data_IF_156056972987
#
_entry.id   IF_156056972987
#
_cell.length_a   1.000
_cell.length_b   1.000
_cell.length_c   1.000
_cell.angle_alpha   90.00
_cell.angle_beta   90.00
_cell.angle_gamma   90.00
#
_symmetry.space_group_name_H-M   'P 1'
#
loop_
_entity.id
_entity.type
_entity.pdbx_description
1 polymer ?
#
# COMPACT_ATOMS: atom_id res chain seq x y z
N UNK A 1 23.90 9.94 11.92
CA UNK A 1 24.48 11.38 11.35
C UNK A 1 25.42 11.47 10.41
N UNK A 2 26.76 10.44 10.30
CA UNK A 2 27.87 9.94 9.51
C UNK A 2 27.65 9.59 8.20
N UNK A 3 26.12 9.73 8.30
CA UNK A 3 26.19 9.15 6.52
C UNK A 3 25.80 10.47 5.69
N UNK A 4 24.69 11.08 6.38
CA UNK A 4 24.12 12.36 5.53
C UNK A 4 25.44 13.57 5.37
N UNK A 5 26.06 13.64 6.65
CA UNK A 5 27.23 14.37 6.29
C UNK A 5 28.47 13.87 5.52
N UNK A 6 28.45 12.77 5.42
CA UNK A 6 29.10 12.46 4.27
C UNK A 6 28.82 12.88 2.61
N UNK A 7 27.68 12.69 2.47
CA UNK A 7 26.68 12.85 1.22
C UNK A 7 26.33 14.46 1.09
N UNK A 8 26.81 15.56 2.13
CA UNK A 8 26.24 16.43 1.92
C UNK A 8 25.07 16.53 2.37
N UNK A 9 24.07 16.22 2.98
CA UNK A 9 22.15 15.81 3.21
C UNK A 9 22.46 16.45 4.49
N UNK A 10 21.52 17.85 4.33
CA UNK A 10 21.12 18.33 5.42
C UNK A 10 19.22 18.15 6.03
N UNK A 11 18.58 17.48 4.82
CA UNK A 11 17.58 16.70 5.57
C UNK A 11 17.81 15.41 5.62
N UNK A 12 17.16 15.24 7.46
CA UNK A 12 16.92 14.21 7.60
C UNK A 12 15.54 13.15 7.44
N UNK A 13 15.90 11.62 6.62
CA UNK A 13 14.70 10.61 6.21
C UNK A 13 14.52 10.08 7.10
N UNK A 14 13.23 9.95 7.59
CA UNK A 14 12.80 8.09 8.78
C UNK A 14 12.09 6.97 7.44
N UNK A 15 12.30 5.61 7.56
CA UNK A 15 11.33 4.78 7.14
C UNK A 15 11.45 3.89 7.87
N UNK A 16 10.25 3.63 8.71
CA UNK A 16 9.71 2.29 9.08
C UNK A 16 8.44 1.94 8.85
N UNK A 17 7.90 0.72 8.37
CA UNK A 17 6.71 0.66 8.21
C UNK A 17 5.07 1.08 9.76
N UNK A 18 4.74 1.06 9.30
CA UNK A 18 3.57 1.42 10.35
C UNK A 18 3.19 3.05 11.26
N UNK A 19 4.74 3.86 10.80
CA UNK A 19 4.47 4.74 11.59
C UNK A 19 3.44 6.26 10.95
N UNK A 20 3.00 5.22 10.21
CA UNK A 20 1.42 6.12 9.55
C UNK A 20 0.10 6.12 11.06
N UNK A 21 0.26 5.11 12.06
CA UNK A 21 -0.16 5.22 13.18
C UNK A 21 0.23 5.59 14.31
N UNK A 22 1.27 6.37 13.87
CA UNK A 22 1.80 7.07 15.26
C UNK A 22 1.97 8.79 14.17
N UNK A 23 1.26 9.11 14.08
CA UNK A 23 1.82 10.86 13.12
C UNK A 23 1.30 11.69 13.95
N UNK A 24 0.61 11.91 14.43
CA UNK A 24 -0.35 12.28 15.79
C UNK A 24 1.46 13.03 16.91
N UNK A 25 1.98 11.85 17.38
CA UNK A 25 2.88 11.41 17.68
C UNK A 25 4.37 12.32 17.20
N UNK A 26 4.40 11.84 16.33
CA UNK A 26 5.67 12.51 15.22
C UNK A 26 5.28 14.07 14.85
N UNK A 27 4.15 14.53 14.90
CA UNK A 27 3.74 16.23 14.57
C UNK A 27 3.82 16.77 16.11
N UNK A 28 3.36 16.30 16.91
CA UNK A 28 3.78 16.90 18.45
C UNK A 28 5.03 17.03 18.47
N UNK A 29 5.98 16.03 18.33
CA UNK A 29 7.33 15.61 18.95
C UNK A 29 8.60 16.89 18.13
N UNK A 30 7.91 16.37 16.83
CA UNK A 30 9.02 17.66 15.73
C UNK A 30 7.88 18.95 15.38
N UNK A 31 7.26 19.49 16.48
CA UNK A 31 6.74 20.64 16.40
C UNK A 31 7.91 21.63 16.08
N UNK A 32 6.92 22.37 15.30
CA UNK A 32 8.20 23.56 14.61
C UNK A 32 9.39 23.11 13.82
N UNK A 33 9.25 21.95 13.17
CA UNK A 33 10.07 21.60 12.37
C UNK A 33 9.26 21.68 11.10
N UNK A 34 9.95 21.44 9.63
CA UNK A 34 9.04 21.07 8.55
C UNK A 34 8.64 20.12 8.03
N UNK A 35 7.96 18.95 8.85
CA UNK A 35 7.40 17.77 8.86
C UNK A 35 6.37 17.20 7.40
N UNK A 36 7.38 16.67 6.53
CA UNK A 36 6.46 16.00 5.44
C UNK A 36 6.36 14.63 5.43
N UNK A 37 5.79 13.97 4.63
CA UNK A 37 5.32 12.91 5.37
C UNK A 37 5.18 11.72 3.83
N UNK A 38 5.26 10.95 3.57
CA UNK A 38 5.08 10.34 1.49
C UNK A 38 4.40 8.77 2.55
N UNK A 39 2.79 8.83 2.30
CA UNK A 39 2.75 7.65 2.08
C UNK A 39 2.55 6.83 0.88
N UNK A 40 3.04 5.85 1.22
CA UNK A 40 2.90 4.67 -0.10
C UNK A 40 1.92 3.51 0.11
N UNK A 41 0.97 3.59 -1.26
CA UNK A 41 0.06 3.55 -1.32
C UNK A 41 0.15 2.47 -2.44
N UNK A 42 -0.36 0.41 -2.25
CA UNK A 42 -0.03 -0.45 -2.93
C UNK A 42 -1.38 -1.14 -3.01
N UNK A 43 -1.59 -1.83 -4.32
CA UNK A 43 -3.01 -2.69 -4.84
C UNK A 43 -2.81 -3.52 -2.93
N UNK A 44 -3.72 -3.93 -2.56
CA UNK A 44 -4.36 -5.00 -1.28
C UNK A 44 -3.53 -6.18 -1.74
N UNK A 45 -4.30 -6.95 -2.90
CA UNK A 45 -3.31 -8.26 -3.30
C UNK A 45 -2.02 -8.32 -3.22
N UNK A 46 -1.53 -6.99 -4.04
CA UNK A 46 0.17 -7.25 -3.62
C UNK A 46 0.31 -7.23 -2.40
N UNK A 47 0.17 -6.64 -1.78
CA UNK A 47 0.37 -6.29 -0.18
C UNK A 47 0.37 -7.69 0.79
N UNK A 48 -0.74 -8.23 0.67
CA UNK A 48 -1.03 -9.13 1.23
C UNK A 48 -0.40 -10.49 0.66
N UNK A 49 -0.06 -10.84 -0.73
CA UNK A 49 0.87 -11.36 -0.88
C UNK A 49 2.38 -11.72 -0.67
N UNK A 50 2.98 -10.03 -0.92
CA UNK A 50 4.24 -9.46 -0.39
C UNK A 50 4.22 -10.19 1.16
N UNK A 51 3.65 -9.82 1.97
CA UNK A 51 3.45 -10.91 3.64
C UNK A 51 3.97 -11.81 3.84
N UNK A 52 3.30 -12.95 2.53
CA UNK A 52 3.44 -14.45 2.78
C UNK A 52 4.70 -14.47 2.33
N UNK A 53 5.37 -14.21 1.78
CA UNK A 53 6.75 -14.74 1.10
C UNK A 53 7.75 -13.77 1.80
N UNK A 54 7.54 -12.90 2.76
CA UNK A 54 8.85 -12.20 3.75
C UNK A 54 10.03 -13.15 3.44
N UNK A 55 10.90 -12.52 3.00
CA UNK A 55 12.25 -13.52 3.11
C UNK A 55 12.99 -13.49 4.63
N UNK A 56 12.82 -15.15 5.26
CA UNK A 56 13.07 -15.12 6.67
C UNK A 56 11.87 -15.80 7.25
N UNK A 57 11.19 -15.76 6.75
CA UNK A 57 9.79 -15.74 7.37
C UNK A 57 8.62 -16.70 6.13
N UNK A 58 9.39 -17.24 5.04
CA UNK A 58 8.70 -18.00 4.09
C UNK A 58 8.14 -19.44 4.71
N UNK A 59 7.20 -20.18 4.65
CA UNK A 59 6.56 -21.25 4.98
C UNK A 59 5.79 -21.37 6.35
N UNK A 60 6.60 -20.17 7.19
CA UNK A 60 5.82 -19.84 8.60
C UNK A 60 4.39 -18.58 8.12
N UNK A 61 5.36 -18.04 7.53
CA UNK A 61 4.00 -16.76 6.97
C UNK A 61 2.99 -17.23 6.09
N UNK A 62 3.53 -18.44 5.03
CA UNK A 62 2.36 -19.24 3.78
C UNK A 62 1.30 -20.09 4.80
N UNK A 63 1.52 -20.30 6.09
CA UNK A 63 0.49 -21.70 7.11
C UNK A 63 0.09 -20.60 7.93
N UNK A 64 -0.24 -19.31 8.00
CA UNK A 64 -0.43 -18.39 8.93
C UNK A 64 -2.04 -18.01 8.08
N UNK A 65 -2.98 -18.59 8.60
CA UNK A 65 -3.86 -18.68 8.33
C UNK A 65 -4.74 -17.03 8.71
N UNK A 66 -4.37 -16.47 9.72
CA UNK A 66 -4.70 -15.38 9.89
C UNK A 66 -3.88 -14.04 9.72
N UNK A 67 -3.01 -14.55 8.69
CA UNK A 67 -1.87 -13.43 8.11
C UNK A 67 -2.75 -12.70 7.33
N UNK A 68 -3.36 -12.87 5.85
CA UNK A 68 -4.25 -12.41 4.83
C UNK A 68 -5.17 -11.10 5.64
N UNK A 69 -5.81 -11.69 6.55
CA UNK A 69 -7.07 -11.05 7.61
C UNK A 69 -6.35 -10.21 8.35
N UNK A 70 -5.25 -9.86 8.71
CA UNK A 70 -4.65 -8.99 9.62
C UNK A 70 -3.54 -7.41 8.48
N UNK A 71 -3.01 -8.62 7.73
CA UNK A 71 -2.79 -7.93 6.23
C UNK A 71 -3.85 -6.60 5.95
N UNK A 72 -5.03 -7.21 5.68
CA UNK A 72 -5.80 -6.74 4.60
C UNK A 72 -6.87 -5.88 5.57
N UNK A 73 -6.77 -5.90 6.93
CA UNK A 73 -6.81 -5.06 8.01
C UNK A 73 -5.88 -3.68 8.05
N UNK A 74 -4.80 -3.80 8.32
CA UNK A 74 -3.86 -2.73 8.25
C UNK A 74 -3.95 -1.91 7.22
N UNK A 75 -4.05 -2.89 5.77
CA UNK A 75 -4.06 -2.00 4.45
C UNK A 75 -5.05 -0.95 4.75
N UNK A 76 -6.26 -1.62 5.41
CA UNK A 76 -7.40 -0.29 5.30
C UNK A 76 -7.56 0.70 6.43
N UNK A 77 -6.66 0.62 7.34
CA UNK A 77 -6.22 1.38 8.55
C UNK A 77 -5.24 1.95 7.85
N UNK A 78 -4.06 1.80 7.32
CA UNK A 78 -3.33 2.82 6.69
C UNK A 78 -3.22 3.49 5.72
N UNK A 79 -4.34 3.48 4.59
CA UNK A 79 -5.24 3.84 3.92
C UNK A 79 -6.02 4.84 4.07
N UNK A 80 -6.68 4.78 5.32
CA UNK A 80 -7.62 5.27 5.59
C UNK A 80 -6.94 6.99 6.31
N UNK A 81 -6.07 6.39 7.04
CA UNK A 81 -5.17 7.21 8.22
C UNK A 81 -4.41 8.19 7.22
N UNK A 82 -4.04 7.45 5.46
CA UNK A 82 -3.30 8.33 4.80
C UNK A 82 -4.27 9.10 3.82
N UNK A 83 -5.54 8.97 3.80
CA UNK A 83 -6.28 10.04 3.18
C UNK A 83 -6.76 10.37 4.03
N UNK A 84 -7.29 10.40 5.19
CA UNK A 84 -7.33 11.74 6.46
C UNK A 84 -6.56 12.73 6.57
N UNK A 85 -5.13 12.51 7.06
CA UNK A 85 -4.12 13.18 6.90
C UNK A 85 -3.57 14.35 5.62
N UNK A 86 -3.71 13.17 4.72
CA UNK A 86 -3.51 14.09 2.88
C UNK A 86 -4.87 15.02 2.94
N UNK A 87 -5.89 14.72 3.17
CA UNK A 87 -7.30 15.59 3.04
C UNK A 87 -7.27 16.82 3.97
N UNK A 88 -6.81 16.59 5.37
CA UNK A 88 -6.53 17.97 6.74
C UNK A 88 -5.41 18.43 6.31
N UNK A 89 -4.44 18.49 5.36
CA UNK A 89 -3.09 18.85 6.20
C UNK A 89 -1.69 18.42 4.32
N UNK A 90 -2.61 18.80 3.29
CA UNK A 90 -2.16 18.60 1.45
C UNK A 90 -0.47 18.93 1.18
N UNK A 91 -0.27 19.72 2.51
CA UNK A 91 1.07 20.47 1.96
C UNK A 91 1.80 19.57 2.86
N UNK A 92 1.67 19.06 3.37
CA UNK A 92 2.87 18.00 4.84
C UNK A 92 2.96 16.44 4.33
N UNK A 93 1.35 16.32 3.89
CA UNK A 93 1.18 14.61 3.50
C UNK A 93 0.84 14.86 1.34
N UNK A 94 1.79 13.59 1.64
CA UNK A 94 1.94 12.99 -0.24
C UNK A 94 1.74 11.58 -0.29
N UNK A 95 0.73 11.16 -0.82
CA UNK A 95 0.11 10.34 -1.49
C UNK A 95 0.27 9.61 -2.44
N UNK A 96 1.48 8.52 -2.46
CA UNK A 96 2.38 8.20 -4.15
C UNK A 96 1.69 6.41 -3.80
N UNK A 97 1.15 6.32 -5.10
CA UNK A 97 0.61 5.14 -5.80
C UNK A 97 2.08 4.33 -5.81
N UNK A 98 2.23 3.00 -5.21
CA UNK A 98 3.49 2.42 -6.20
C UNK A 98 2.92 2.05 -7.70
N UNK A 99 2.58 2.00 -8.10
CA UNK A 99 1.79 1.58 -9.16
C UNK A 99 2.20 2.62 -10.16
N UNK A 100 2.19 3.88 -9.89
CA UNK A 100 2.10 4.95 -10.78
C UNK A 100 3.55 5.24 -10.89
N UNK A 101 4.52 5.07 -9.48
CA UNK A 101 5.82 5.37 -9.34
C UNK A 101 6.47 4.21 -10.26
N UNK A 102 5.74 3.13 -10.29
CA UNK A 102 6.97 2.13 -11.32
C UNK A 102 6.15 2.28 -12.42
N UNK A 103 5.16 2.98 -13.17
CA UNK A 103 4.81 2.98 -14.51
C UNK A 103 5.48 4.18 -14.63
N UNK A 104 6.18 5.21 -13.99
CA UNK A 104 7.17 6.66 -14.21
C UNK A 104 7.37 7.37 -13.67
N UNK A 105 8.75 6.07 -13.11
CA UNK A 105 9.32 6.73 -11.61
C UNK A 105 10.15 8.46 -12.15
N UNK A 106 10.08 8.88 -13.65
CA UNK A 106 10.57 10.22 -13.46
C UNK A 106 9.42 11.31 -12.93
N UNK A 107 8.47 10.77 -13.42
CA UNK A 107 7.40 12.04 -13.35
C UNK A 107 7.30 11.67 -11.91
N UNK A 108 7.22 10.74 -11.32
CA UNK A 108 6.65 10.39 -9.78
C UNK A 108 7.75 10.54 -8.99
N UNK A 109 8.74 10.81 -9.10
CA UNK A 109 10.16 10.76 -8.41
C UNK A 109 10.41 12.68 -8.22
N UNK A 110 9.86 12.88 -9.60
CA UNK A 110 10.35 14.63 -10.13
C UNK A 110 9.02 15.37 -8.82
N UNK A 111 7.82 14.89 -8.85
CA UNK A 111 6.92 15.47 -8.54
C UNK A 111 6.90 15.50 -6.61
N UNK A 112 7.72 14.26 -6.28
CA UNK A 112 8.17 14.11 -4.77
C UNK A 112 8.95 14.94 -4.58
N UNK A 113 10.41 15.01 -5.28
CA UNK A 113 11.13 16.11 -5.08
C UNK A 113 10.32 17.28 -4.95
N UNK A 114 10.00 18.01 -6.42
CA UNK A 114 8.89 19.30 -5.25
C UNK A 114 8.14 19.30 -4.45
N UNK A 115 7.44 18.33 -4.23
CA UNK A 115 6.77 18.05 -2.75
C UNK A 115 7.16 18.60 -1.61
N UNK A 116 8.86 18.04 -1.42
CA UNK A 116 10.08 17.71 -0.26
C UNK A 116 10.41 19.23 -0.20
N UNK A 117 11.02 19.98 -1.68
CA UNK A 117 11.88 21.01 -1.59
C UNK A 117 13.03 20.66 -1.96
N UNK A 118 13.06 19.71 -2.56
CA UNK A 118 14.77 19.24 -2.63
C UNK A 118 15.28 19.06 -4.21
N UNK A 119 16.16 19.04 -4.46
CA UNK A 119 16.74 18.39 -6.29
C UNK A 119 16.88 17.28 -6.51
N UNK A 120 16.27 17.05 -7.84
CA UNK A 120 16.26 15.91 -8.57
C UNK A 120 17.53 15.42 -8.83
N UNK A 121 17.85 14.38 -8.16
CA UNK A 121 19.67 13.70 -8.71
C UNK A 121 19.15 12.18 -8.91
N UNK A 122 18.87 12.50 -10.72
CA UNK A 122 18.61 11.36 -11.29
C UNK A 122 19.38 9.85 -11.09
N UNK A 123 20.67 10.03 -11.31
CA UNK A 123 21.90 8.92 -11.11
C UNK A 123 21.91 8.59 -9.81
N UNK A 124 21.15 9.23 -8.34
CA UNK A 124 21.32 8.92 -7.36
C UNK A 124 20.18 7.93 -6.93
N UNK A 125 19.01 8.82 -6.96
CA UNK A 125 17.92 8.54 -7.40
C UNK A 125 16.75 6.95 -8.04
N UNK A 126 17.04 7.10 -8.87
CA UNK A 126 17.07 6.25 -10.11
C UNK A 126 17.69 5.06 -10.25
N UNK A 127 18.94 5.10 -10.85
CA UNK A 127 20.02 5.21 -11.07
C UNK A 127 20.95 4.02 -10.09
N UNK A 128 20.61 4.59 -8.59
CA UNK A 128 21.21 4.34 -7.74
C UNK A 128 22.86 4.17 -7.63
N UNK A 129 23.02 5.69 -8.50
CA UNK A 129 24.95 5.46 -8.74
C UNK A 129 25.56 5.12 -7.35
N UNK A 130 25.17 5.90 -6.38
CA UNK A 130 26.17 5.74 -4.90
C UNK A 130 25.29 4.63 -3.85
N UNK A 131 24.83 3.60 -4.54
CA UNK A 131 24.29 2.56 -3.79
C UNK A 131 25.13 1.93 -3.60
N UNK A 132 25.95 1.57 -3.04
CA UNK A 132 27.15 0.43 -2.68
C UNK A 132 26.33 -0.57 -1.63
N UNK A 133 25.78 -2.00 -2.14
CA UNK A 133 25.16 -2.97 -1.55
C UNK A 133 25.01 -2.95 0.03
N UNK A 134 23.25 -3.25 0.13
CA UNK A 134 22.08 -3.48 1.09
C UNK A 134 21.28 -4.10 0.28
N UNK A 135 20.89 -5.50 0.82
CA UNK A 135 20.02 -6.18 0.17
C UNK A 135 18.75 -5.66 -0.23
N UNK A 136 18.12 -6.32 -1.35
CA UNK A 136 16.65 -5.90 -1.67
C UNK A 136 16.00 -6.28 -0.65
N UNK A 137 14.98 -5.41 -0.63
CA UNK A 137 13.44 -5.52 0.54
C UNK A 137 12.51 -6.51 -0.79
N UNK A 138 13.07 -7.32 -1.22
CA UNK A 138 12.12 -7.79 -1.89
C UNK A 138 11.60 -9.15 -1.42
N UNK A 139 10.11 -9.32 -1.54
CA UNK A 139 9.86 -10.73 -0.80
C UNK A 139 10.04 -12.02 -1.80
N UNK A 140 10.13 -11.40 -2.94
CA UNK A 140 10.30 -12.68 -4.12
C UNK A 140 11.73 -12.14 -4.53
N UNK A 141 12.87 -13.09 -3.97
CA UNK A 141 14.06 -13.20 -4.33
C UNK A 141 14.48 -13.36 -5.60
N UNK A 142 13.43 -13.80 -6.89
CA UNK A 142 13.75 -14.68 -8.15
C UNK A 142 13.91 -13.10 -8.99
N UNK A 143 13.14 -12.45 -8.65
CA UNK A 143 12.96 -11.40 -9.61
C UNK A 143 13.93 -10.45 -9.71
N UNK A 144 15.62 -11.14 -9.48
CA UNK A 144 16.82 -10.12 -9.66
C UNK A 144 17.57 -9.67 -11.25
N UNK A 145 16.85 -10.82 -12.19
CA UNK A 145 17.48 -10.65 -13.58
C UNK A 145 16.86 -9.77 -14.32
N UNK A 146 16.00 -8.54 -14.03
CA UNK A 146 15.61 -7.37 -14.88
C UNK A 146 17.18 -7.02 -15.51
N UNK A 147 17.57 -6.89 -16.35
CA UNK A 147 18.06 -6.38 -17.19
C UNK A 147 17.14 -4.40 -17.58
N UNK A 148 16.84 -3.88 -16.37
CA UNK A 148 16.56 -2.12 -16.46
C UNK A 148 17.96 -1.88 -16.26
N UNK A 149 17.26 -0.50 -17.19
CA UNK A 149 18.39 0.35 -16.47
C UNK A 149 17.88 1.66 -15.02
N UNK A 150 17.10 0.97 -14.70
CA UNK A 150 16.68 1.63 -13.04
C UNK A 150 15.95 0.30 -12.45
N UNK A 151 16.68 0.44 -10.94
CA UNK A 151 16.16 -0.83 -10.03
C UNK A 151 14.52 -0.48 -9.56
N UNK A 152 13.90 -0.28 -10.63
CA UNK A 152 11.98 0.07 -9.78
C UNK A 152 11.37 -1.14 -10.96
N UNK A 153 11.35 -2.36 -9.76
CA UNK A 153 10.69 -3.41 -9.96
C UNK A 153 9.01 -2.93 -10.23
N UNK A 154 8.91 -3.64 -11.83
CA UNK A 154 7.17 -3.60 -12.19
C UNK A 154 7.02 -5.46 -11.71
N UNK A 155 5.99 -5.37 -10.91
CA UNK A 155 5.32 -6.60 -10.57
C UNK A 155 4.18 -6.85 -11.61
N UNK A 156 3.82 -8.23 -12.06
CA UNK A 156 2.96 -8.36 -12.38
C UNK A 156 1.99 -8.11 -10.95
N UNK A 157 0.77 -8.58 -11.12
CA UNK A 157 -0.46 -8.87 -10.29
C UNK A 157 0.12 -10.32 -9.52
N UNK A 158 0.21 -10.15 -8.06
CA UNK A 158 0.66 -11.32 -7.16
C UNK A 158 -0.52 -12.13 -7.10
N UNK A 159 -1.76 -11.92 -7.36
CA UNK A 159 -2.82 -12.74 -7.47
C UNK A 159 -2.82 -14.12 -7.06
N UNK A 160 -2.10 -14.61 -8.02
CA UNK A 160 -1.90 -16.22 -8.08
C UNK A 160 -1.10 -16.73 -6.68
N UNK A 161 -0.48 -15.79 -6.13
CA UNK A 161 0.54 -16.54 -4.95
C UNK A 161 -0.77 -16.18 -3.59
N UNK A 162 -1.99 -16.18 -3.76
CA UNK A 162 -3.44 -16.19 -2.83
C UNK A 162 -4.21 -17.11 -2.99
N UNK A 163 -4.76 -18.07 -1.97
CA UNK A 163 -5.96 -19.26 -2.63
C UNK A 163 -7.25 -18.21 -2.71
N UNK A 164 -8.29 -18.89 -3.38
CA UNK A 164 -9.39 -18.29 -3.53
C UNK A 164 -9.93 -17.59 -2.27
N UNK A 165 -9.97 -18.50 -0.62
CA UNK A 165 -10.45 -18.16 0.29
C UNK A 165 -9.65 -16.61 1.04
N UNK A 166 -8.35 -16.10 0.45
CA UNK A 166 -7.56 -15.49 1.10
C UNK A 166 -7.83 -14.11 -0.14
N UNK A 167 -8.49 -14.75 -1.25
CA UNK A 167 -8.69 -13.59 -2.14
C UNK A 167 -10.13 -13.15 -2.06
N UNK A 168 -10.95 -13.67 -1.11
CA UNK A 168 -12.34 -13.34 -0.55
C UNK A 168 -12.14 -12.49 0.43
N UNK A 169 -11.26 -13.34 1.56
CA UNK A 169 -10.68 -12.03 2.87
C UNK A 169 -10.38 -10.34 2.19
N UNK A 170 -9.87 -10.88 1.21
CA UNK A 170 -8.92 -9.48 0.36
C UNK A 170 -10.29 -8.61 -0.23
N UNK A 171 -10.85 -9.17 -0.96
CA UNK A 171 -12.31 -8.41 -1.23
C UNK A 171 -13.26 -8.19 -0.35
N UNK A 172 -13.49 -9.25 0.87
CA UNK A 172 -14.53 -8.93 1.29
C UNK A 172 -14.05 -7.23 2.36
N UNK A 173 -12.75 -7.50 3.19
CA UNK A 173 -11.98 -6.08 4.06
C UNK A 173 -12.12 -5.11 3.27
N UNK A 174 -10.94 -5.20 1.67
CA UNK A 174 -9.90 -4.11 1.33
C UNK A 174 -10.95 -3.48 0.20
N UNK A 175 -11.94 -4.40 -0.51
CA UNK A 175 -12.36 -4.16 -1.18
C UNK A 175 -13.39 -3.11 -2.06
N UNK A 176 -14.51 -2.28 -0.89
CA UNK A 176 -15.18 -1.27 -1.58
C UNK A 176 -13.48 0.03 -1.33
N UNK A 177 -13.08 -0.04 -0.30
CA UNK A 177 -11.75 1.06 -0.79
C UNK A 177 -11.04 0.67 -1.84
N UNK A 178 -10.36 -0.26 -1.66
CA UNK A 178 -9.43 -0.02 -2.78
C UNK A 178 -10.25 0.22 -4.39
N UNK A 179 -11.02 -0.50 -4.38
CA UNK A 179 -12.32 0.48 -5.64
C UNK A 179 -12.56 2.15 -5.90
N UNK A 180 -12.94 2.60 -4.70
CA UNK A 180 -12.88 3.83 -4.21
C UNK A 180 -11.55 4.36 -4.38
N UNK A 181 -10.20 4.17 -3.92
CA UNK A 181 -9.19 4.96 -4.46
C UNK A 181 -8.60 4.13 -5.52
N UNK A 182 -9.28 3.20 -6.30
CA UNK A 182 -8.60 3.31 -7.83
C UNK A 182 -8.49 2.16 -8.34
N UNK A 183 -8.49 1.00 -7.43
CA UNK A 183 -8.04 -0.24 -7.72
C UNK A 183 -9.04 -1.07 -8.70
N UNK A 184 -8.61 -1.09 -10.04
CA UNK A 184 -9.61 -2.01 -10.83
C UNK A 184 -9.07 -3.25 -11.41
N UNK A 185 -9.95 -4.15 -10.00
CA UNK A 185 -9.79 -5.55 -10.11
C UNK A 185 -11.03 -5.93 -9.63
N UNK A 186 -11.76 -7.54 -10.51
CA UNK A 186 -13.18 -7.85 -10.50
C UNK A 186 -13.43 -7.84 -9.22
N UNK A 187 -12.39 -8.55 -8.25
CA UNK A 187 -13.20 -8.62 -6.76
C UNK A 187 -12.97 -7.45 -5.59
N UNK A 188 -12.75 -6.58 -6.28
CA UNK A 188 -12.92 -5.00 -5.67
C UNK A 188 -14.19 -4.38 -6.09
N UNK A 189 -14.82 -5.22 -7.15
CA UNK A 189 -16.06 -4.55 -7.56
C UNK A 189 -17.54 -4.63 -6.70
N UNK A 190 -18.02 -3.25 -6.44
CA UNK A 190 -19.34 -3.21 -5.32
C UNK A 190 -20.22 -4.07 -5.70
N UNK A 191 -20.76 -5.23 -4.82
CA UNK A 191 -22.01 -5.93 -5.39
C UNK A 191 -23.24 -5.35 -6.11
N UNK A 192 -23.63 -4.35 -5.91
CA UNK A 192 -24.84 -3.44 -5.72
C UNK A 192 -24.04 -2.89 -7.27
N UNK A 193 -23.20 -2.84 -8.05
CA UNK A 193 -23.01 -2.33 -9.13
C UNK A 193 -22.81 -3.71 -10.19
N UNK A 194 -23.62 -4.14 -10.40
CA UNK A 194 -23.39 -4.68 -11.48
C UNK A 194 -23.33 -4.39 -12.55
N UNK A 195 -22.29 -5.12 -13.63
CA UNK A 195 -22.00 -4.43 -15.01
C UNK A 195 -23.74 -4.41 -15.74
N UNK A 196 -23.74 -3.24 -16.58
CA UNK A 196 -25.20 -3.24 -17.12
C UNK A 196 -25.82 -4.45 -17.59
N UNK A 197 -26.72 -4.70 -16.99
CA UNK A 197 -27.45 -6.01 -17.78
C UNK A 197 -28.18 -6.22 -16.53
N UNK A 198 -27.91 -6.56 -15.26
CA UNK A 198 -28.83 -7.79 -14.63
C UNK A 198 -29.69 -7.34 -13.03
N UNK A 199 -29.65 -6.27 -12.18
CA UNK A 199 -29.44 -6.00 -10.98
C UNK A 199 -30.61 -5.55 -10.53
N UNK A 200 -31.81 -6.93 -10.82
CA UNK A 200 -32.97 -6.66 -9.98
C UNK A 200 -33.07 -8.10 -8.48
N UNK A 201 -32.33 -9.01 -9.27
CA UNK A 201 -32.65 -10.27 -8.69
C UNK A 201 -32.12 -10.60 -7.48
N UNK A 202 -30.77 -10.05 -7.44
CA UNK A 202 -29.95 -10.14 -6.29
C UNK A 202 -30.48 -8.91 -5.18
N UNK A 203 -30.41 -7.92 -5.18
CA UNK A 203 -30.58 -6.70 -4.45
C UNK A 203 -32.13 -7.06 -2.63
N UNK A 204 -33.06 -8.44 -3.46
CA UNK A 204 -33.91 -8.90 -2.74
C UNK A 204 -33.23 -10.00 -1.69
N UNK A 205 -32.22 -11.05 -2.08
CA UNK A 205 -31.84 -11.94 -1.95
C UNK A 205 -30.85 -11.04 -0.64
N UNK A 206 -29.97 -10.91 -1.04
CA UNK A 206 -28.83 -9.80 0.12
C UNK A 206 -29.92 -9.13 1.62
N UNK A 207 -30.60 -8.50 1.08
CA UNK A 207 -31.67 -7.81 2.51
C UNK A 207 -32.52 -8.98 3.39
N UNK A 208 -32.71 -10.26 2.39
CA UNK A 208 -33.27 -11.39 3.14
C UNK A 208 -32.36 -12.47 4.22
N UNK A 209 -30.97 -12.33 3.63
CA UNK A 209 -30.11 -12.40 4.42
C UNK A 209 -29.46 -11.90 5.71
N UNK A 210 -29.62 -10.49 5.27
CA UNK A 210 -29.27 -9.95 6.94
C UNK A 210 -29.97 -9.30 7.53
N UNK A 211 -31.79 -9.87 7.25
CA UNK A 211 -32.54 -9.85 7.98
C UNK A 211 -32.81 -11.01 8.96
N UNK A 212 -32.24 -12.30 8.09
CA UNK A 212 -32.35 -13.81 8.80
C UNK A 212 -31.12 -13.34 10.02
N UNK A 213 -29.95 -12.77 9.72
CA UNK A 213 -29.10 -13.09 10.89
C UNK A 213 -28.96 -12.00 11.75
N UNK A 214 -29.73 -10.56 11.66
CA UNK A 214 -30.74 -9.70 12.66
C UNK A 214 -30.92 -10.48 13.57
N UNK A 215 -32.04 -11.21 13.28
CA UNK A 215 -33.13 -12.46 14.11
C UNK A 215 -32.24 -13.24 14.80
N UNK A 216 -31.52 -13.63 14.53
CA UNK A 216 -30.21 -14.82 15.21
C UNK A 216 -29.87 -14.04 16.41
N UNK A 217 -29.22 -12.88 16.41
CA UNK A 217 -28.64 -12.39 17.59
C UNK A 217 -29.29 -11.57 18.73
N UNK A 218 -30.56 -11.36 18.33
CA UNK A 218 -31.56 -10.13 19.01
C UNK A 218 -32.68 -11.34 18.94
N UNK A 219 -32.94 -12.48 19.74
CA UNK A 219 -34.23 -13.19 20.03
C UNK A 219 -35.38 -12.14 20.49
N UNK A 220 -36.02 -11.69 20.25
CA UNK A 220 -37.23 -11.39 21.35
C UNK A 220 -38.08 -11.94 22.19
#
# INVERSE_FOLDING_TARGET
TRYAEKLGKTIAGEKTPRNEFYLDLAEEWLKGSQLKCIIMMRNPIDVCASYKFIPGAQGKNEKDAGLVYRSAHEWVRSITVALAKRYARPQNYFLLRYEDLVADPHAQTRALCEFLGVDFEESRMLSLADFSGHKDNTSFGQEQNLQQTYRIYRPESRKQFLSNDETMVVRDVCGELAWAVGYQDEIFMPADREAPGDGVATKKHQINKLRRWSRSLFPH
#
